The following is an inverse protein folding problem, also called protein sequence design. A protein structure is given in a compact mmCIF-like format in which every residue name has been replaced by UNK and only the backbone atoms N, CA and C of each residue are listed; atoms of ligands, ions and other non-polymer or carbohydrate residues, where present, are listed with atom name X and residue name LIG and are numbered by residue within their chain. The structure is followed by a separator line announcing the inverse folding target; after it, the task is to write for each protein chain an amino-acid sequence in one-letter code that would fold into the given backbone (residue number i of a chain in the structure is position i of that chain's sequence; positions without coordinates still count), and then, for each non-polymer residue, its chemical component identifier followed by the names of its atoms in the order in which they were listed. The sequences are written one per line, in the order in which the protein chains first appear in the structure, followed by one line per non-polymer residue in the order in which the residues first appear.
data_IF_497932588181
#
_entry.id   IF_497932588181
#
_cell.length_a   1.000
_cell.length_b   1.000
_cell.length_c   1.000
_cell.angle_alpha   90.00
_cell.angle_beta   90.00
_cell.angle_gamma   90.00
#
_symmetry.space_group_name_H-M   'P 1'
#
loop_
_entity.id
_entity.type
_entity.pdbx_description
1 polymer ?
#
# COMPACT_ATOMS: atom_id res chain seq x y z
N UNK A 1 7.67 23.73 -5.68
CA UNK A 1 6.95 22.66 -6.54
C UNK A 1 7.97 21.43 -5.79
N UNK A 2 9.45 21.50 -5.01
CA UNK A 2 9.93 20.40 -4.23
C UNK A 2 9.39 20.13 -2.89
N UNK A 3 9.26 20.99 -2.63
CA UNK A 3 8.80 20.02 -0.69
C UNK A 3 7.65 19.28 -0.99
N UNK A 4 6.51 19.57 -2.40
CA UNK A 4 5.10 18.67 -2.17
C UNK A 4 5.27 17.32 -2.53
N UNK A 5 6.40 17.02 -3.52
CA UNK A 5 7.18 15.98 -4.23
C UNK A 5 7.35 15.01 -2.76
N UNK A 6 8.73 15.82 -2.39
CA UNK A 6 8.72 15.05 -0.73
C UNK A 6 8.43 14.55 0.09
N UNK A 7 7.15 15.56 0.14
CA UNK A 7 6.15 15.15 1.23
C UNK A 7 4.75 14.32 0.32
N UNK A 8 4.61 13.93 -0.25
CA UNK A 8 4.01 12.99 -1.03
C UNK A 8 4.44 11.49 -1.06
N UNK A 9 5.70 11.75 -1.53
CA UNK A 9 6.39 10.64 -1.07
C UNK A 9 6.65 10.01 0.00
N UNK A 10 7.03 10.50 1.02
CA UNK A 10 7.50 10.49 2.28
C UNK A 10 5.92 9.82 2.72
N UNK A 11 4.92 10.37 2.67
CA UNK A 11 3.29 9.88 2.96
C UNK A 11 3.23 8.66 2.79
N UNK A 12 3.20 8.40 1.71
CA UNK A 12 3.37 7.05 0.83
C UNK A 12 4.29 6.10 1.03
N UNK A 13 5.62 6.20 1.20
CA UNK A 13 6.56 5.03 2.14
C UNK A 13 5.88 4.95 3.41
N UNK A 14 5.79 5.70 4.76
CA UNK A 14 5.15 5.06 5.84
C UNK A 14 3.79 4.40 5.14
N UNK A 15 2.97 5.15 4.45
CA UNK A 15 2.02 4.34 4.35
C UNK A 15 2.11 2.67 3.84
N UNK A 16 3.07 2.48 3.08
CA UNK A 16 3.50 1.44 2.33
C UNK A 16 4.39 0.66 3.15
N UNK A 17 4.77 1.24 4.34
CA UNK A 17 6.11 0.32 5.25
C UNK A 17 5.70 0.60 6.66
N UNK A 18 5.43 1.77 7.06
CA UNK A 18 5.49 1.77 8.26
C UNK A 18 4.25 1.13 9.14
N UNK A 19 4.84 0.60 10.29
CA UNK A 19 4.29 -0.35 11.49
C UNK A 19 3.51 -1.76 10.80
N UNK A 20 4.31 -2.36 9.86
CA UNK A 20 4.07 -3.11 9.00
C UNK A 20 4.56 -4.64 10.77
N UNK A 21 4.18 -5.74 10.36
CA UNK A 21 4.21 -6.21 11.45
C UNK A 21 5.97 -6.73 11.56
N UNK A 22 6.89 -6.90 10.72
CA UNK A 22 8.02 -7.07 10.27
C UNK A 22 9.27 -7.02 8.76
N UNK A 23 9.46 -5.71 8.86
CA UNK A 23 10.37 -5.27 8.15
C UNK A 23 11.42 -6.08 7.27
N UNK A 24 12.35 -6.64 8.02
CA UNK A 24 13.30 -7.46 7.91
C UNK A 24 13.03 -8.98 7.10
N UNK A 25 11.32 -8.96 7.60
CA UNK A 25 11.34 -10.23 7.22
C UNK A 25 11.13 -10.61 5.65
N UNK A 26 11.44 -11.94 5.37
CA UNK A 26 11.36 -12.39 3.77
C UNK A 26 10.51 -12.37 3.21
N UNK A 27 9.42 -12.52 3.68
CA UNK A 27 7.98 -12.60 3.18
C UNK A 27 7.31 -11.11 3.16
N UNK A 28 7.05 -10.87 1.81
CA UNK A 28 6.74 -9.47 1.78
C UNK A 28 5.13 -8.95 2.29
N UNK A 29 4.24 -10.07 2.62
CA UNK A 29 2.89 -9.91 3.46
C UNK A 29 3.92 -9.48 4.62
N UNK A 30 4.42 -9.24 5.36
CA UNK A 30 4.85 -8.83 6.46
C UNK A 30 5.71 -7.77 6.45
N UNK A 31 6.29 -6.98 5.57
CA UNK A 31 7.27 -6.16 5.16
C UNK A 31 6.70 -4.76 4.20
N UNK A 32 5.75 -5.32 3.49
CA UNK A 32 4.76 -4.35 2.30
C UNK A 32 3.08 -4.29 2.67
N UNK A 33 2.68 -2.88 2.44
CA UNK A 33 0.91 -2.80 2.55
C UNK A 33 0.44 -2.46 1.12
N UNK A 34 -0.62 -2.73 1.17
CA UNK A 34 -1.77 -2.33 0.40
C UNK A 34 -3.01 -1.43 1.04
N UNK A 35 -2.77 -0.06 0.58
CA UNK A 35 -3.54 0.61 1.12
C UNK A 35 -5.21 1.10 0.05
N UNK A 36 -5.78 1.17 0.97
CA UNK A 36 -7.44 0.91 -0.12
C UNK A 36 -7.52 2.71 0.25
N UNK A 37 -7.83 3.18 -1.39
CA UNK A 37 -7.71 5.01 -1.75
C UNK A 37 -8.77 4.74 -2.04
N UNK A 38 -9.30 6.53 -1.50
CA UNK A 38 -10.39 7.30 -1.76
C UNK A 38 -9.99 7.96 -3.24
N UNK A 39 -10.99 8.19 -4.70
CA UNK A 39 -10.73 9.21 -5.75
C UNK A 39 -9.67 9.74 -5.63
N UNK A 40 -9.60 10.75 -4.37
CA UNK A 40 -9.24 12.14 -3.97
C UNK A 40 -8.03 11.82 -3.59
N UNK A 41 -7.99 10.58 -3.09
CA UNK A 41 -6.71 10.61 -2.58
C UNK A 41 -5.51 9.46 -3.60
N UNK A 42 -6.14 9.04 -4.68
CA UNK A 42 -6.07 8.13 -5.77
C UNK A 42 -5.19 9.44 -7.00
N UNK A 43 -5.66 10.64 -6.80
CA UNK A 43 -5.31 11.87 -7.88
C UNK A 43 -4.48 12.69 -6.82
N UNK A 44 -4.52 12.59 -5.98
CA UNK A 44 -3.37 13.73 -5.42
C UNK A 44 -2.21 12.79 -4.85
N UNK A 45 -2.34 11.64 -4.10
CA UNK A 45 -1.03 11.22 -3.24
C UNK A 45 -0.50 9.68 -4.36
N UNK A 46 -1.41 9.25 -4.70
CA UNK A 46 -1.09 7.59 -5.65
C UNK A 46 -1.99 7.37 -6.67
N UNK A 47 -1.56 8.36 -7.59
CA UNK A 47 -2.24 8.20 -8.94
C UNK A 47 -1.62 7.18 -9.84
N UNK A 48 -1.96 5.83 -10.73
CA UNK A 48 -1.92 4.70 -11.35
C UNK A 48 -2.02 3.84 -10.47
N UNK A 49 -2.81 4.09 -9.13
CA UNK A 49 -3.07 2.45 -8.47
C UNK A 49 -1.87 2.00 -7.81
N UNK A 50 -0.62 2.75 -7.30
CA UNK A 50 0.74 2.63 -6.93
C UNK A 50 0.25 2.03 -5.55
N UNK A 51 -0.70 2.62 -4.87
CA UNK A 51 -1.08 2.04 -4.13
C UNK A 51 -1.32 0.18 -3.35
N UNK A 52 -1.70 -0.36 -4.87
CA UNK A 52 -1.53 -1.61 -4.82
C UNK A 52 0.07 -2.03 -4.44
N UNK A 53 0.92 -1.63 -3.40
CA UNK A 53 2.34 -1.78 -3.40
C UNK A 53 2.46 -3.13 -2.92
N UNK A 54 1.65 -3.83 -2.45
CA UNK A 54 2.40 -4.94 -1.70
C UNK A 54 2.02 -5.82 -3.17
N UNK A 55 0.65 -5.70 -3.85
CA UNK A 55 1.46 -7.09 -5.26
C UNK A 55 2.21 -6.61 -6.40
N UNK A 56 2.41 -5.26 -6.66
CA UNK A 56 3.55 -4.61 -7.46
C UNK A 56 5.20 -5.54 -6.79
N UNK A 57 5.05 -5.75 -5.24
CA UNK A 57 6.35 -6.56 -4.70
C UNK A 57 6.32 -7.69 -4.65
N UNK A 58 4.99 -8.44 -4.86
CA UNK A 58 4.95 -9.77 -4.71
C UNK A 58 5.18 -10.37 -6.16
N UNK A 59 4.34 -9.78 -7.44
CA UNK A 59 4.78 -9.74 -8.78
C UNK A 59 4.80 -8.64 -9.71
N UNK A 60 6.49 -8.20 -9.56
CA UNK A 60 6.84 -6.99 -10.27
C UNK A 60 6.77 -7.26 -11.98
N UNK A 61 6.61 -8.62 -12.07
CA UNK A 61 6.18 -8.54 -13.68
C UNK A 61 4.79 -8.13 -13.82
N UNK A 62 4.20 -7.90 -12.97
CA UNK A 62 2.59 -7.59 -13.68
C UNK A 62 2.43 -5.97 -13.86
N UNK A 63 2.01 -5.30 -15.09
CA UNK A 63 1.61 -4.16 -15.42
C UNK A 63 0.34 -3.63 -14.35
N UNK A 64 1.12 -2.02 -13.88
CA UNK A 64 -0.10 -1.12 -13.10
C UNK A 64 -1.20 -1.16 -12.48
N UNK A 65 -1.57 -1.30 -14.25
CA UNK A 65 -3.14 -1.19 -14.09
C UNK A 65 -3.85 -2.47 -14.05
N UNK A 66 -3.40 -3.49 -13.62
CA UNK A 66 -3.70 -4.94 -13.63
C UNK A 66 -3.37 -5.20 -12.03
N UNK A 67 -2.78 -4.45 -11.43
CA UNK A 67 -2.39 -4.82 -10.04
C UNK A 67 -4.29 -5.05 -9.38
N UNK A 68 -4.71 -3.95 -9.64
CA UNK A 68 -6.34 -4.12 -9.01
C UNK A 68 -7.21 -6.02 -9.05
N UNK A 69 -6.90 -6.57 -10.18
CA UNK A 69 -6.85 -7.78 -10.75
C UNK A 69 -6.24 -8.48 -9.81
N UNK A 70 -4.80 -8.67 -9.89
CA UNK A 70 -3.86 -9.42 -8.98
C UNK A 70 -4.28 -9.35 -7.24
N UNK A 71 -4.28 -8.37 -6.78
CA UNK A 71 -4.81 -8.27 -5.63
C UNK A 71 -6.72 -8.73 -5.58
N UNK A 72 -7.43 -8.81 -6.30
CA UNK A 72 -9.06 -9.96 -6.22
C UNK A 72 -8.08 -10.69 -6.09
N UNK A 73 -7.23 -11.40 -6.83
CA UNK A 73 -7.69 -12.86 -7.44
C UNK A 73 -6.62 -13.36 -5.87
N UNK A 74 -5.87 -12.58 -5.55
CA UNK A 74 -5.09 -12.88 -4.51
C UNK A 74 -5.57 -12.86 -3.15
N UNK A 75 -6.58 -12.40 -3.12
CA UNK A 75 -7.83 -12.16 -2.06
C UNK A 75 -8.46 -13.56 -2.42
N UNK A 76 -9.32 -14.02 -3.40
CA UNK A 76 -10.10 -15.26 -3.52
C UNK A 76 -9.00 -15.89 -3.20
N UNK A 77 -8.23 -16.20 -3.65
CA UNK A 77 -7.62 -17.58 -2.94
C UNK A 77 -6.74 -18.05 -1.22
N UNK A 78 -7.40 -16.38 -0.67
CA UNK A 78 -6.95 -16.79 1.07
C UNK A 78 -5.50 -16.31 1.20
N UNK A 79 -5.14 -15.91 -0.13
CA UNK A 79 -3.37 -15.77 -0.07
C UNK A 79 -3.27 -14.17 1.08
N UNK A 80 -4.26 -13.37 0.96
CA UNK A 80 -4.32 -12.37 1.75
C UNK A 80 -4.83 -12.39 3.37
N UNK A 81 -4.96 -13.52 3.79
CA UNK A 81 -5.91 -13.85 4.96
C UNK A 81 -5.17 -13.62 6.09
N UNK A 82 -5.40 -12.91 7.23
CA UNK A 82 -4.43 -12.11 8.22
C UNK A 82 -4.28 -11.29 7.85
N UNK A 83 -4.19 -10.09 6.83
CA UNK A 83 -3.23 -9.09 6.27
C UNK A 83 -4.51 -7.90 6.78
N UNK A 84 -3.98 -7.09 7.10
CA UNK A 84 -4.77 -5.67 7.40
C UNK A 84 -4.44 -4.87 6.43
N UNK A 85 -5.67 -4.35 5.63
CA UNK A 85 -5.42 -3.49 4.45
C UNK A 85 -6.50 -2.05 5.36
N UNK A 86 -5.38 -1.12 5.70
CA UNK A 86 -6.43 0.56 6.04
C UNK A 86 -6.84 0.88 4.48
N UNK A 87 -7.48 1.64 4.95
CA UNK A 87 -8.77 2.94 4.71
C UNK A 87 -8.42 4.04 4.81
N UNK A 88 -7.85 4.67 3.33
CA UNK A 88 -7.01 6.07 3.75
C UNK A 88 -6.07 6.49 4.05
N UNK A 89 -5.60 7.25 3.67
CA UNK A 89 -4.12 8.09 4.58
C UNK A 89 -4.37 8.71 6.01
N UNK A 90 -5.66 9.41 6.09
CA UNK A 90 -5.88 9.70 7.36
C UNK A 90 -5.93 8.33 8.72
N UNK A 91 -6.85 7.37 8.08
CA UNK A 91 -7.19 6.32 8.82
C UNK A 91 -5.51 5.46 8.94
N UNK A 92 -5.14 5.33 8.40
CA UNK A 92 -3.65 4.43 8.33
C UNK A 92 -2.66 5.49 9.14
N UNK A 93 -2.84 6.97 9.12
CA UNK A 93 -1.72 7.58 10.02
C UNK A 93 -2.00 7.27 11.14
N UNK A 94 -3.68 7.39 11.71
CA UNK A 94 -3.85 7.45 13.25
C UNK A 94 -4.08 6.30 13.75
N UNK A 95 -3.85 5.01 12.88
CA UNK A 95 -3.26 4.00 13.51
C UNK A 95 -1.96 4.01 13.59
N UNK A 96 -1.39 4.39 12.92
CA UNK A 96 0.76 4.24 13.34
C UNK A 96 0.75 5.27 14.05
N UNK A 97 0.26 6.30 14.67
CA UNK A 97 0.35 7.39 15.53
C UNK A 97 -0.06 7.24 16.64
N UNK A 98 -1.25 6.28 16.75
CA UNK A 98 -1.51 6.04 18.04
C UNK A 98 -1.27 4.40 19.24
N UNK A 99 0.04 4.01 18.03
CA UNK A 99 0.49 2.90 19.02
C UNK A 99 1.66 3.79 19.81
#
# INVERSE_FOLDING_TARGET
MICSHILITRIRQIAEHAAVPDHFNSDIRLNTRTTYISPLERLLITPHQVSFHFEDHLLASVLIYNLKKLHHLLRDKSFCDGMEFPRGYVNLLKQITSV
#
